data_IF_727670549135
#
_entry.id   IF_727670549135
#
_cell.length_a   1.000
_cell.length_b   1.000
_cell.length_c   1.000
_cell.angle_alpha   90.00
_cell.angle_beta   90.00
_cell.angle_gamma   90.00
#
_symmetry.space_group_name_H-M   'P 1'
#
loop_
_entity.id
_entity.type
_entity.pdbx_description
1 polymer ?
#
# COMPACT_ATOMS: atom_id res chain seq x y z
N UNK A 1 28.88 -6.20 -8.68
CA UNK A 1 29.21 -4.84 -8.39
C UNK A 1 28.32 -3.80 -9.72
N UNK A 2 27.63 -3.59 -8.48
CA UNK A 2 26.66 -2.54 -9.54
C UNK A 2 27.11 -0.97 -8.97
N UNK A 3 26.62 -0.11 -10.06
CA UNK A 3 28.08 1.13 -9.89
C UNK A 3 27.03 2.20 -9.18
N UNK A 4 27.89 2.98 -7.98
CA UNK A 4 27.03 3.86 -7.52
C UNK A 4 26.78 4.89 -7.93
N UNK A 5 25.76 5.77 -7.84
CA UNK A 5 24.97 6.54 -7.66
C UNK A 5 23.72 6.62 -9.30
N UNK A 6 22.48 6.18 -8.34
CA UNK A 6 21.39 6.70 -8.69
C UNK A 6 19.99 7.20 -7.58
N UNK A 7 19.41 8.19 -7.42
CA UNK A 7 19.17 8.82 -6.54
C UNK A 7 17.45 8.48 -6.52
N UNK A 8 16.74 8.01 -5.59
CA UNK A 8 15.53 7.64 -5.61
C UNK A 8 14.19 7.88 -4.00
N UNK A 9 13.30 8.10 -4.03
CA UNK A 9 12.56 8.33 -3.13
C UNK A 9 10.91 7.12 -3.07
N UNK A 10 10.99 6.73 -1.95
CA UNK A 10 9.66 6.06 -1.73
C UNK A 10 8.80 7.27 -1.36
N UNK A 11 7.66 7.15 -2.35
CA UNK A 11 6.73 8.08 -2.55
C UNK A 11 5.36 7.19 -2.47
N UNK A 12 4.44 7.36 -1.11
CA UNK A 12 3.07 7.67 -1.82
C UNK A 12 2.63 9.07 -1.72
N UNK A 13 2.12 9.03 -3.24
CA UNK A 13 1.21 10.55 -3.11
C UNK A 13 0.04 10.44 -3.76
N UNK A 14 -0.59 11.17 -2.50
CA UNK A 14 -2.02 10.79 -3.07
C UNK A 14 -2.49 12.07 -4.10
N UNK A 15 -3.50 12.25 -4.95
CA UNK A 15 -3.81 13.44 -5.59
C UNK A 15 -5.42 12.87 -5.76
N UNK A 16 -5.74 13.85 -6.20
CA UNK A 16 -7.32 14.44 -7.03
C UNK A 16 -7.75 14.81 -7.86
N UNK A 17 -8.59 14.44 -8.52
CA UNK A 17 -9.26 14.76 -9.86
C UNK A 17 -10.67 15.03 -9.55
N UNK A 18 -11.44 15.73 -9.82
CA UNK A 18 -12.39 16.17 -9.84
C UNK A 18 -13.76 15.47 -8.75
N UNK A 19 -13.65 15.52 -7.33
CA UNK A 19 -14.35 14.65 -6.72
C UNK A 19 -13.61 13.30 -6.22
N UNK A 20 -12.60 12.84 -6.85
CA UNK A 20 -11.60 11.58 -6.58
C UNK A 20 -10.57 11.69 -6.12
N UNK A 21 -10.31 10.80 -5.59
CA UNK A 21 -9.02 10.89 -4.54
C UNK A 21 -8.17 9.60 -4.58
N UNK A 22 -6.90 9.58 -6.06
CA UNK A 22 -5.99 8.85 -6.12
C UNK A 22 -5.16 8.91 -5.12
N UNK A 23 -4.77 7.74 -4.69
CA UNK A 23 -3.55 7.28 -4.23
C UNK A 23 -2.55 6.21 -5.05
N UNK A 24 -1.32 7.04 -5.50
CA UNK A 24 -0.39 6.78 -5.98
C UNK A 24 0.82 6.24 -5.01
N UNK A 25 2.06 5.32 -5.55
CA UNK A 25 2.65 4.79 -4.62
C UNK A 25 3.44 4.32 -5.33
N UNK A 26 4.51 5.36 -5.73
CA UNK A 26 5.76 4.73 -6.56
C UNK A 26 6.92 5.07 -5.60
N UNK A 27 7.31 3.87 -5.42
CA UNK A 27 9.04 3.36 -4.99
C UNK A 27 9.92 3.94 -5.53
N UNK A 28 10.80 4.71 -4.83
CA UNK A 28 12.40 4.84 -5.53
C UNK A 28 13.16 4.81 -4.39
N UNK A 29 14.62 4.56 -4.78
CA UNK A 29 15.10 3.90 -3.49
C UNK A 29 16.82 4.74 -3.41
N UNK A 30 17.03 5.55 -2.18
CA UNK A 30 18.40 6.81 -2.09
C UNK A 30 18.91 6.36 -0.58
N UNK A 31 20.53 6.14 -1.18
CA UNK A 31 21.07 5.74 -0.02
C UNK A 31 21.22 5.97 1.43
N UNK A 32 22.18 5.11 2.22
CA UNK A 32 22.08 5.33 3.60
C UNK A 32 21.19 5.47 4.85
N UNK A 33 19.98 6.07 4.14
CA UNK A 33 19.14 6.21 5.01
C UNK A 33 17.57 6.09 4.66
N UNK A 34 17.18 4.68 5.09
CA UNK A 34 15.90 3.85 4.84
C UNK A 34 14.51 4.98 5.93
N UNK A 35 13.79 5.73 4.81
CA UNK A 35 12.45 6.40 4.98
C UNK A 35 11.20 6.39 4.54
N UNK A 36 10.23 6.21 5.01
CA UNK A 36 8.80 6.41 4.29
C UNK A 36 8.72 7.21 4.47
N UNK A 37 7.80 7.96 2.79
CA UNK A 37 7.22 9.49 2.88
C UNK A 37 5.75 9.40 2.44
N UNK A 38 5.10 10.15 2.71
CA UNK A 38 3.55 10.10 2.17
C UNK A 38 3.56 11.73 1.85
N UNK A 39 2.99 11.69 0.58
CA UNK A 39 2.92 13.37 -0.11
C UNK A 39 1.17 13.46 -0.11
N UNK A 40 1.02 14.75 0.51
CA UNK A 40 -0.37 14.91 0.05
C UNK A 40 -0.47 16.58 -0.86
N UNK A 41 -0.59 16.72 -2.31
CA UNK A 41 -1.05 17.78 -2.34
C UNK A 41 -1.67 18.38 -2.09
N UNK A 42 -1.03 20.29 -2.20
CA UNK A 42 -1.96 21.20 -1.68
C UNK A 42 -3.11 21.14 -1.90
N UNK A 43 -3.47 21.21 -3.53
CA UNK A 43 -4.97 21.03 -3.74
C UNK A 43 -6.07 20.02 -2.75
N UNK A 44 -5.28 19.18 -2.06
CA UNK A 44 -6.33 18.18 -0.79
C UNK A 44 -6.05 18.76 0.08
N UNK A 45 -7.32 18.99 0.57
CA UNK A 45 -7.67 19.43 2.46
C UNK A 45 -7.94 17.84 2.59
N UNK A 46 -6.59 17.48 3.31
CA UNK A 46 -6.10 16.52 4.20
C UNK A 46 -6.14 16.98 6.04
N UNK A 47 -6.97 17.03 6.62
CA UNK A 47 -6.19 17.44 8.40
C UNK A 47 -6.18 16.48 9.25
N UNK A 48 -4.65 16.29 9.67
CA UNK A 48 -4.04 15.33 10.05
C UNK A 48 -4.62 15.54 11.46
N UNK A 49 -4.45 14.32 11.68
CA UNK A 49 -5.21 13.95 13.04
C UNK A 49 -4.19 13.61 13.95
N UNK A 50 -3.48 12.59 13.50
CA UNK A 50 -2.63 11.44 14.12
C UNK A 50 -1.68 11.45 13.26
N UNK A 51 -0.07 11.18 13.51
CA UNK A 51 0.63 10.68 13.09
C UNK A 51 1.82 9.57 13.89
N UNK A 52 1.78 8.38 12.98
CA UNK A 52 2.62 7.50 13.97
C UNK A 52 4.05 7.17 13.11
N UNK A 53 4.93 6.73 13.45
CA UNK A 53 6.18 6.35 12.88
C UNK A 53 6.66 5.20 13.50
N UNK A 54 7.41 4.36 13.03
CA UNK A 54 8.63 3.72 13.70
C UNK A 54 10.07 3.88 13.96
N UNK A 55 11.04 3.65 14.63
CA UNK A 55 12.16 3.91 14.95
C UNK A 55 12.91 3.34 13.94
N UNK A 56 12.46 2.34 13.01
CA UNK A 56 13.15 1.70 12.09
C UNK A 56 13.12 1.94 10.79
N UNK A 57 11.99 2.93 10.62
CA UNK A 57 12.14 3.45 9.25
C UNK A 57 10.70 2.74 8.32
N UNK A 58 10.03 1.38 8.57
CA UNK A 58 9.12 0.46 8.24
C UNK A 58 8.05 0.63 8.31
N UNK A 59 7.29 1.68 8.96
CA UNK A 59 6.17 2.03 9.19
C UNK A 59 5.76 3.46 9.30
N UNK A 60 4.93 3.92 8.53
CA UNK A 60 4.27 5.01 8.89
C UNK A 60 2.95 5.32 8.78
N UNK A 61 2.13 5.44 9.81
CA UNK A 61 0.63 5.83 9.85
C UNK A 61 0.18 7.10 9.46
N UNK A 62 -0.60 8.01 8.92
CA UNK A 62 -1.12 8.99 9.12
C UNK A 62 -2.89 8.94 9.03
N UNK A 63 -3.44 9.29 10.38
CA UNK A 63 -4.95 9.36 10.44
C UNK A 63 -5.18 10.78 10.12
N UNK A 64 -5.84 10.96 9.71
CA UNK A 64 -6.69 12.70 9.11
C UNK A 64 -8.12 12.37 8.45
N UNK A 65 -8.73 13.52 8.47
CA UNK A 65 -10.28 13.77 7.74
C UNK A 65 -9.85 14.51 6.47
N UNK A 66 -10.17 13.62 5.59
CA UNK A 66 -10.47 14.12 4.02
C UNK A 66 -12.11 14.21 3.84
N UNK A 67 -12.46 15.26 3.12
CA UNK A 67 -14.38 15.19 2.52
C UNK A 67 -15.00 14.64 3.73
N UNK A 68 -14.98 15.14 4.73
CA UNK A 68 -15.57 15.00 6.52
C UNK A 68 -15.46 13.06 6.76
N UNK A 69 -15.03 12.73 5.84
CA UNK A 69 -14.49 11.42 5.97
C UNK A 69 -13.50 11.20 7.09
N UNK A 70 -13.20 10.15 7.98
CA UNK A 70 -11.70 9.40 8.54
C UNK A 70 -11.22 8.69 8.02
N UNK A 71 -9.97 8.79 7.49
CA UNK A 71 -9.18 8.37 6.45
C UNK A 71 -7.57 8.01 7.54
N UNK A 72 -7.62 6.76 7.40
CA UNK A 72 -5.75 6.23 8.19
C UNK A 72 -5.48 5.69 6.57
N UNK A 73 -4.38 6.38 6.47
CA UNK A 73 -3.12 5.69 5.49
C UNK A 73 -1.66 5.31 6.35
N UNK A 74 -1.79 3.97 5.59
CA UNK A 74 -0.58 2.86 6.53
C UNK A 74 0.24 2.58 5.13
N UNK A 75 1.65 3.76 5.08
CA UNK A 75 2.63 3.00 4.53
C UNK A 75 3.48 2.26 5.34
N UNK A 76 4.65 0.94 4.56
CA UNK A 76 4.50 -0.40 5.23
C UNK A 76 5.89 -0.56 4.46
N UNK A 77 7.31 -0.82 4.45
CA UNK A 77 8.34 -1.23 3.75
C UNK A 77 8.52 -2.42 5.14
N UNK A 78 8.87 -3.76 4.62
CA UNK A 78 9.22 -5.05 5.21
C UNK A 78 10.82 -5.03 4.19
N UNK A 79 11.80 -5.05 5.87
CA UNK A 79 12.75 -5.22 5.50
C UNK A 79 13.40 -6.51 4.55
N UNK A 80 14.88 -6.20 3.92
CA UNK A 80 14.44 -7.27 3.00
C UNK A 80 15.40 -8.57 3.34
N UNK A 81 15.87 -8.74 4.80
CA UNK A 81 15.83 -10.49 5.26
C UNK A 81 14.55 -10.00 6.05
N UNK A 82 14.21 -11.22 6.77
CA UNK A 82 13.03 -11.26 7.88
C UNK A 82 11.56 -10.48 7.26
N UNK A 83 11.64 -10.22 5.71
CA UNK A 83 10.51 -9.53 5.40
C UNK A 83 8.89 -10.70 6.16
N UNK A 84 8.87 -11.61 5.78
CA UNK A 84 7.88 -12.50 6.03
C UNK A 84 7.85 -12.61 7.47
N UNK A 85 8.49 -12.58 8.32
CA UNK A 85 8.70 -12.45 9.91
C UNK A 85 8.10 -11.12 10.14
N UNK A 86 7.95 -10.14 9.37
CA UNK A 86 7.81 -8.55 9.65
C UNK A 86 6.18 -8.56 9.29
N UNK A 87 6.29 -8.64 7.78
CA UNK A 87 4.74 -9.09 7.81
C UNK A 87 3.78 -9.90 8.30
N UNK A 88 4.41 -11.04 9.06
CA UNK A 88 3.40 -11.60 10.10
C UNK A 88 3.21 -10.89 11.51
N UNK A 89 3.24 -9.82 11.65
CA UNK A 89 3.40 -9.24 12.79
C UNK A 89 2.63 -8.04 12.55
N UNK A 90 2.63 -7.41 11.15
CA UNK A 90 1.23 -6.45 11.02
C UNK A 90 0.17 -6.39 11.30
N UNK A 91 -1.08 -7.83 10.62
CA UNK A 91 -2.31 -8.04 11.56
C UNK A 91 -2.82 -7.72 13.20
N UNK A 92 -1.38 -8.18 13.75
CA UNK A 92 -1.79 -7.57 15.31
C UNK A 92 -0.95 -6.44 15.83
N UNK A 93 0.05 -5.69 14.82
CA UNK A 93 0.42 -4.32 15.49
C UNK A 93 -0.90 -3.24 14.78
N UNK A 94 -1.66 -3.51 13.92
CA UNK A 94 -2.51 -2.64 13.08
C UNK A 94 -3.82 -2.68 14.19
N UNK A 95 -4.00 -3.72 14.25
CA UNK A 95 -4.80 -4.45 15.76
C UNK A 95 -5.24 -2.88 16.58
N UNK A 96 -6.52 -2.17 16.59
CA UNK A 96 -6.93 -1.07 17.23
C UNK A 96 -6.26 0.14 16.85
N UNK A 97 -5.77 0.19 15.69
CA UNK A 97 -5.30 1.11 15.01
C UNK A 97 -5.68 1.30 13.80
N UNK A 98 -6.37 0.20 13.11
CA UNK A 98 -7.31 0.03 11.44
C UNK A 98 -8.48 0.53 12.45
N UNK A 99 -9.07 0.76 11.28
CA UNK A 99 -10.91 1.15 10.58
C UNK A 99 -11.19 0.72 9.30
N UNK A 100 -12.44 0.72 9.21
CA UNK A 100 -12.69 0.31 7.65
C UNK A 100 -12.30 0.96 6.91
N UNK A 101 -12.02 2.27 7.12
CA UNK A 101 -11.44 3.09 5.78
C UNK A 101 -9.92 3.34 6.09
N UNK A 102 -9.04 2.68 7.04
CA UNK A 102 -7.60 2.24 6.20
C UNK A 102 -7.15 1.63 5.29
N UNK A 103 -6.31 2.45 4.76
CA UNK A 103 -5.27 2.22 3.45
C UNK A 103 -4.05 1.61 3.91
N UNK A 104 -3.83 0.50 3.64
CA UNK A 104 -2.09 -0.25 3.70
C UNK A 104 -1.76 0.18 2.11
N UNK A 105 -0.73 0.21 1.73
CA UNK A 105 -0.23 0.56 0.65
C UNK A 105 1.77 0.48 1.55
N UNK A 106 2.25 -0.40 0.39
CA UNK A 106 3.91 -0.49 -0.03
C UNK A 106 4.57 -1.62 -0.10
N UNK A 107 5.62 -2.16 0.02
CA UNK A 107 6.44 -3.00 -0.29
C UNK A 107 6.58 -3.98 0.95
N UNK A 108 6.00 -5.01 0.76
CA UNK A 108 5.50 -6.28 1.67
C UNK A 108 6.85 -7.39 1.19
N UNK A 109 8.01 -7.17 0.42
CA UNK A 109 9.22 -7.96 0.27
C UNK A 109 8.56 -9.54 -0.09
N UNK A 110 7.33 -9.34 -0.30
CA UNK A 110 7.06 -10.99 0.39
C UNK A 110 5.88 -10.82 -0.54
N UNK A 111 5.79 -12.52 -2.14
CA UNK A 111 4.88 -12.65 -2.53
C UNK A 111 3.90 -13.45 -1.93
N UNK A 112 2.19 -13.16 -2.12
CA UNK A 112 1.38 -13.85 -1.16
C UNK A 112 0.47 -14.82 -2.32
N UNK A 113 0.75 -14.75 -3.80
CA UNK A 113 0.17 -16.20 -4.16
C UNK A 113 1.20 -16.85 -5.23
N UNK A 114 1.18 -17.87 -5.75
CA UNK A 114 1.77 -18.17 -6.53
C UNK A 114 2.35 -17.44 -7.86
N UNK A 115 0.72 -16.95 -8.65
CA UNK A 115 0.69 -16.15 -9.68
C UNK A 115 1.52 -15.11 -9.12
N UNK A 116 1.76 -13.88 -8.04
CA UNK A 116 2.60 -12.84 -7.94
C UNK A 116 4.42 -13.42 -8.34
N UNK A 117 4.88 -14.30 -8.57
CA UNK A 117 5.85 -14.93 -9.40
C UNK A 117 6.21 -15.26 -10.73
N UNK A 118 6.73 -14.66 -11.74
CA UNK A 118 6.66 -15.36 -13.00
C UNK A 118 7.28 -16.71 -12.80
N UNK A 119 7.84 -17.27 -12.02
CA UNK A 119 8.31 -18.47 -12.07
C UNK A 119 6.95 -19.71 -11.58
N UNK A 120 5.90 -18.95 -10.89
CA UNK A 120 4.84 -19.74 -10.59
C UNK A 120 5.00 -20.72 -9.43
N UNK A 121 6.03 -20.66 -8.58
CA UNK A 121 6.33 -21.23 -7.57
C UNK A 121 5.45 -21.32 -6.28
N UNK A 122 5.35 -22.40 -6.04
CA UNK A 122 4.31 -22.70 -4.70
C UNK A 122 4.90 -21.99 -3.58
N UNK A 123 3.46 -21.35 -2.90
CA UNK A 123 3.79 -20.24 -1.75
C UNK A 123 4.39 -21.79 -0.67
N UNK A 124 4.82 -20.75 0.23
CA UNK A 124 4.71 -22.06 1.51
C UNK A 124 3.97 -21.86 2.56
N UNK A 125 3.56 -22.86 3.81
CA UNK A 125 2.77 -22.79 4.89
C UNK A 125 2.58 -21.55 5.41
N UNK A 126 3.66 -20.75 5.60
CA UNK A 126 3.71 -19.57 6.41
C UNK A 126 3.01 -18.49 5.53
N UNK A 127 2.85 -18.56 4.45
CA UNK A 127 2.68 -17.67 3.49
C UNK A 127 1.19 -17.63 3.52
N UNK A 128 0.48 -18.90 3.37
CA UNK A 128 -0.77 -19.68 3.87
C UNK A 128 -1.59 -18.70 4.83
N UNK A 129 -0.72 -19.51 6.35
CA UNK A 129 -0.79 -18.67 7.30
C UNK A 129 -1.13 -17.17 7.50
N UNK A 130 -0.35 -16.39 6.81
CA UNK A 130 -0.33 -15.07 6.72
C UNK A 130 -1.75 -14.54 6.04
N UNK A 131 -1.60 -15.27 4.97
CA UNK A 131 -3.43 -14.80 4.28
C UNK A 131 -4.86 -15.38 4.81
N UNK A 132 -4.37 -16.47 5.78
CA UNK A 132 -5.82 -16.48 6.24
C UNK A 132 -5.42 -15.86 7.64
N UNK A 133 -4.69 -15.04 8.15
CA UNK A 133 -5.06 -14.37 9.25
C UNK A 133 -5.27 -12.80 8.46
N UNK A 134 -5.37 -12.64 7.04
CA UNK A 134 -5.36 -11.24 6.70
C UNK A 134 -6.96 -11.25 6.58
N UNK A 135 -7.54 -12.58 5.80
CA UNK A 135 -8.91 -13.16 6.04
C UNK A 135 -9.93 -12.96 7.32
N UNK A 136 -9.26 -13.50 7.95
CA UNK A 136 -9.84 -13.20 9.34
C UNK A 136 -10.08 -12.27 9.85
N UNK A 137 -9.53 -11.13 9.81
CA UNK A 137 -9.11 -9.79 9.69
C UNK A 137 -10.08 -8.80 8.89
N UNK A 138 -10.78 -9.65 7.76
CA UNK A 138 -11.82 -8.86 6.82
C UNK A 138 -10.04 -8.17 6.10
N UNK A 139 -9.21 -8.33 5.80
CA UNK A 139 -8.18 -7.57 5.29
C UNK A 139 -8.11 -8.27 3.88
N UNK A 140 -8.20 -7.13 2.36
CA UNK A 140 -7.87 -8.25 1.39
C UNK A 140 -7.23 -6.94 0.31
N UNK A 141 -6.27 -8.08 -0.54
CA UNK A 141 -5.46 -7.57 -1.73
C UNK A 141 -6.58 -6.73 -2.38
N UNK A 142 -6.66 -5.24 -2.48
CA UNK A 142 -7.39 -5.02 -3.34
C UNK A 142 -7.23 -4.73 -4.90
N UNK A 143 -5.61 -5.13 -5.10
CA UNK A 143 -5.22 -5.34 -6.55
C UNK A 143 -6.04 -6.49 -6.73
N UNK A 144 -5.96 -7.67 -6.26
CA UNK A 144 -6.41 -9.16 -6.40
C UNK A 144 -7.60 -8.95 -6.67
N UNK A 145 -8.49 -8.21 -5.37
CA UNK A 145 -9.93 -7.96 -5.82
C UNK A 145 -10.21 -7.55 -7.00
N UNK A 146 -9.79 -6.77 -7.63
CA UNK A 146 -9.87 -6.35 -8.66
C UNK A 146 -9.43 -6.85 -10.31
N UNK A 147 -8.72 -7.77 -10.03
CA UNK A 147 -7.60 -8.69 -11.04
C UNK A 147 -7.64 -9.76 -10.29
N UNK A 148 -8.49 -10.40 -10.32
CA UNK A 148 -8.35 -11.81 -9.83
C UNK A 148 -7.36 -12.76 -10.37
N UNK A 149 -7.53 -12.76 -11.93
CA UNK A 149 -6.90 -13.98 -12.97
C UNK A 149 -5.51 -13.05 -13.56
N UNK A 150 -5.26 -11.86 -13.19
CA UNK A 150 -4.30 -11.11 -13.87
C UNK A 150 -2.72 -11.24 -13.56
N UNK A 151 -1.88 -12.16 -13.65
CA UNK A 151 -0.19 -12.21 -13.74
C UNK A 151 0.07 -10.69 -13.81
N UNK A 152 0.18 -10.30 -12.78
CA UNK A 152 0.94 -8.15 -13.31
C UNK A 152 1.68 -8.50 -12.22
N UNK A 153 3.52 -7.68 -12.74
CA UNK A 153 4.70 -7.72 -11.46
C UNK A 153 4.43 -6.17 -11.30
N UNK A 154 5.53 -5.63 -9.65
CA UNK A 154 5.57 -4.57 -9.58
C UNK A 154 7.08 -4.52 -9.75
N UNK A 155 7.84 -5.74 -9.26
CA UNK A 155 9.36 -5.99 -9.47
C UNK A 155 9.97 -7.05 -10.03
N UNK A 156 11.30 -6.75 -11.12
CA UNK A 156 12.27 -7.48 -11.23
C UNK A 156 13.60 -7.33 -10.69
N UNK A 157 13.87 -8.87 -10.15
CA UNK A 157 14.90 -9.54 -9.86
C UNK A 157 15.70 -9.45 -10.64
N UNK A 158 16.47 -9.00 -10.93
CA UNK A 158 17.86 -9.05 -11.82
C UNK A 158 18.97 -10.22 -11.34
N UNK A 159 18.88 -10.35 -10.27
CA UNK A 159 19.71 -11.80 -9.41
C UNK A 159 19.05 -12.70 -9.78
N UNK A 160 18.06 -13.09 -9.79
CA UNK A 160 16.97 -14.50 -10.03
C UNK A 160 16.62 -14.62 -11.69
N UNK A 161 16.40 -13.68 -12.42
CA UNK A 161 15.98 -12.73 -13.78
C UNK A 161 14.04 -13.20 -13.80
N UNK A 162 13.60 -13.09 -12.55
CA UNK A 162 12.24 -13.67 -12.31
C UNK A 162 11.47 -11.84 -12.01
N UNK A 163 10.34 -11.96 -12.13
CA UNK A 163 9.06 -11.00 -11.71
C UNK A 163 8.32 -11.44 -10.63
N UNK A 164 7.84 -10.18 -9.93
CA UNK A 164 7.38 -10.43 -8.64
C UNK A 164 6.44 -9.53 -8.36
N UNK A 165 5.12 -9.58 -8.08
CA UNK A 165 4.34 -9.05 -7.08
C UNK A 165 4.92 -8.64 -5.81
N UNK A 166 5.96 -7.25 -5.01
CA UNK A 166 5.70 -7.45 -4.30
C UNK A 166 4.96 -6.40 -3.22
N UNK A 167 5.51 -5.27 -4.26
CA UNK A 167 4.41 -4.07 -3.37
C UNK A 167 2.58 -4.45 -3.51
N UNK A 168 2.18 -3.61 -2.41
CA UNK A 168 0.56 -4.47 -1.98
C UNK A 168 -0.34 -2.85 -1.81
N UNK A 169 -1.40 -2.98 -2.07
CA UNK A 169 -2.29 -2.23 -1.29
C UNK A 169 -3.56 -2.89 -1.07
N UNK A 170 -3.71 -3.04 0.54
CA UNK A 170 -4.63 -3.95 1.04
C UNK A 170 -5.07 -2.92 1.85
N UNK A 171 -6.38 -3.40 2.41
CA UNK A 171 -7.59 -2.69 3.19
C UNK A 171 -9.24 -3.33 3.31
N UNK A 172 -9.85 -3.06 4.23
CA UNK A 172 -10.87 -3.72 4.39
C UNK A 172 -11.93 -3.85 3.53
N UNK A 173 -12.09 -5.39 3.32
CA UNK A 173 -13.23 -6.17 2.61
C UNK A 173 -14.76 -4.86 2.74
N UNK A 174 -15.02 -4.50 3.96
CA UNK A 174 -16.54 -3.48 3.72
C UNK A 174 -16.16 -2.74 2.77
N UNK A 175 -15.05 -2.47 2.63
CA UNK A 175 -14.65 -0.40 2.34
C UNK A 175 -14.66 -1.13 0.78
N UNK A 176 -14.37 -2.07 0.16
CA UNK A 176 -14.48 -2.69 -1.39
C UNK A 176 -15.59 -1.92 -2.23
N UNK A 177 -16.72 -1.57 -1.80
CA UNK A 177 -16.94 -0.28 -2.39
C UNK A 177 -17.27 1.21 -2.71
N UNK A 178 -16.06 1.19 -2.14
CA UNK A 178 -15.23 2.63 -1.98
C UNK A 178 -14.00 2.63 -2.65
N UNK A 179 -13.48 1.33 -3.28
CA UNK A 179 -12.10 1.45 -4.27
C UNK A 179 -13.30 1.49 -5.67
N UNK A 180 -12.41 2.28 -6.23
CA UNK A 180 -12.66 2.10 -7.94
C UNK A 180 -12.58 1.56 -8.77
N UNK A 181 -10.80 1.91 -8.40
CA UNK A 181 -9.93 1.26 -9.78
C UNK A 181 -8.74 1.28 -8.81
N UNK A 182 -8.07 0.07 -9.66
CA UNK A 182 -6.33 -0.10 -9.13
C UNK A 182 -5.54 -0.72 -9.96
N UNK A 183 -4.80 0.20 -10.53
CA UNK A 183 -3.24 -0.06 -11.58
C UNK A 183 -2.21 -0.18 -10.91
N UNK A 184 -1.28 -1.08 -12.18
CA UNK A 184 0.11 -1.07 -11.89
C UNK A 184 0.56 0.23 -13.06
N UNK A 185 1.42 0.78 -12.58
CA UNK A 185 2.12 2.30 -13.56
C UNK A 185 3.37 1.51 -13.68
N UNK A 186 3.73 1.17 -14.92
CA UNK A 186 5.07 1.44 -14.83
C UNK A 186 6.20 2.13 -14.94
N UNK A 187 7.30 1.86 -14.15
CA UNK A 187 8.20 3.29 -14.36
C UNK A 187 9.22 3.04 -14.67
N UNK A 188 10.47 4.14 -14.88
CA UNK A 188 11.36 4.67 -15.51
C UNK A 188 12.65 4.35 -14.17
N UNK A 189 12.01 5.31 -13.15
CA UNK A 189 13.11 5.87 -12.35
C UNK A 189 13.27 4.92 -11.06
N UNK A 190 12.87 3.94 -11.10
CA UNK A 190 12.93 3.06 -10.17
C UNK A 190 12.91 1.49 -10.57
N UNK A 191 13.62 0.43 -9.80
CA UNK A 191 13.37 -1.02 -9.72
C UNK A 191 11.81 -1.65 -9.65
N UNK A 192 11.21 -0.38 -9.25
CA UNK A 192 9.86 -1.06 -8.72
C UNK A 192 9.02 -0.05 -9.82
N UNK A 193 7.82 -1.14 -9.89
CA UNK A 193 6.66 -0.20 -10.74
C UNK A 193 5.50 0.34 -9.80
N UNK A 194 4.66 1.26 -9.73
CA UNK A 194 3.80 2.37 -9.20
C UNK A 194 2.83 1.71 -8.71
N UNK A 195 1.71 1.84 -8.08
CA UNK A 195 0.67 0.91 -7.28
C UNK A 195 -0.24 2.26 -7.50
N UNK A 196 -1.56 2.63 -8.42
CA UNK A 196 -2.42 3.55 -7.89
C UNK A 196 -3.76 2.88 -7.46
N UNK A 197 -4.23 3.64 -6.34
CA UNK A 197 -5.80 3.24 -6.46
C UNK A 197 -6.40 4.27 -6.29
N UNK A 198 -7.51 4.63 -6.66
CA UNK A 198 -8.69 5.32 -7.01
C UNK A 198 -10.18 4.98 -5.68
N UNK A 199 -10.21 6.01 -5.23
CA UNK A 199 -11.15 5.93 -4.14
C UNK A 199 -12.20 7.11 -4.63
N UNK A 200 -13.11 6.12 -4.18
CA UNK A 200 -14.94 7.42 -3.55
C UNK A 200 -15.14 8.03 -2.22
N UNK A 201 -14.54 9.40 -1.59
CA UNK A 201 -15.20 9.35 -0.62
C UNK A 201 -16.30 10.38 -1.00
N UNK A 202 -17.49 10.18 0.28
CA UNK A 202 -18.65 10.65 -0.06
C UNK A 202 -18.95 11.57 0.60
N UNK A 203 -18.85 12.69 0.29
CA UNK A 203 -19.34 14.19 0.92
C UNK A 203 -20.74 13.83 1.69
N UNK A 204 -20.88 13.61 3.25
CA UNK A 204 -21.84 14.11 3.75
C UNK A 204 -22.78 15.24 3.74
N UNK A 205 -23.53 15.16 2.94
CA UNK A 205 -24.76 16.18 2.36
C UNK A 205 -24.97 16.97 3.97
N UNK A 206 -24.31 17.92 4.67
CA UNK A 206 -24.99 17.91 5.67
C UNK A 206 -26.29 18.31 5.68
N UNK A 207 -27.01 17.45 6.68
CA UNK A 207 -28.91 17.92 6.75
C UNK A 207 -28.52 19.66 7.61
N UNK A 208 -28.78 20.62 7.25
CA UNK A 208 -29.12 21.74 7.40
C UNK A 208 -30.95 21.58 8.23
N UNK A 209 -30.21 21.39 9.53
CA UNK A 209 -32.06 21.56 10.26
C UNK A 209 -32.10 23.17 10.74
N UNK A 210 -32.77 23.13 9.48
CA UNK A 210 -33.43 24.81 9.52
C UNK A 210 -34.21 24.86 11.04
N UNK A 211 -34.15 25.54 12.20
CA UNK A 211 -34.64 25.93 13.06
C UNK A 211 -35.84 26.84 12.76
#
# INVERSE_FOLDING_TARGET
MLPPGDTSLFQTQIQTQSERVEIDISSIWHSEKSGLVVLIPDKIVFRIKKVKKDTEGHFMMIKGIMHQEDITLINIRAPNQGALKYVKRLPSELRGETDPNTVIVGDLNTPLSDMDRSSQQKINKEITSLNDTLDQLDIIDIYRAFHPKTAAYTFFSSAHGTFSRIDRILGYRDSLNKYKRVEIIPTIFSSHDALKLEINCKKKVGRTTNT
#
